data_IF_913935931101
#
_entry.id   IF_913935931101
#
_cell.length_a   1.000
_cell.length_b   1.000
_cell.length_c   1.000
_cell.angle_alpha   90.00
_cell.angle_beta   90.00
_cell.angle_gamma   90.00
#
_symmetry.space_group_name_H-M   'P 1'
#
loop_
_entity.id
_entity.type
_entity.pdbx_description
1 polymer ?
#
# COMPACT_ATOMS: atom_id res chain seq x y z
N UNK A 1 -17.63 1.84 1.87
CA UNK A 1 -16.11 1.34 1.79
C UNK A 1 -14.98 2.09 1.72
N UNK A 2 -14.74 3.17 1.35
CA UNK A 2 -13.66 3.86 1.55
C UNK A 2 -13.51 4.70 2.74
N UNK A 3 -14.33 4.95 3.25
CA UNK A 3 -14.47 5.68 4.72
C UNK A 3 -14.22 4.51 5.53
N UNK A 4 -14.03 3.09 5.86
CA UNK A 4 -13.61 2.15 6.68
C UNK A 4 -11.86 2.16 6.34
N UNK A 5 -11.30 2.23 5.03
CA UNK A 5 -9.85 2.14 4.41
C UNK A 5 -8.60 2.51 5.76
N UNK A 6 -9.01 3.78 6.19
CA UNK A 6 -8.01 4.33 7.46
C UNK A 6 -8.08 3.28 8.36
N UNK A 7 -9.20 3.19 8.85
CA UNK A 7 -9.35 1.87 10.04
C UNK A 7 -8.67 0.74 9.84
N UNK A 8 -8.78 0.08 8.72
CA UNK A 8 -7.85 -1.16 7.95
C UNK A 8 -6.74 -1.08 8.25
N UNK A 9 -6.50 -0.24 7.02
CA UNK A 9 -4.99 0.44 7.37
C UNK A 9 -4.05 0.14 8.78
N UNK A 10 -4.69 1.25 9.69
CA UNK A 10 -4.34 1.28 10.59
C UNK A 10 -4.44 0.21 11.94
N UNK A 11 -5.45 -0.32 11.69
CA UNK A 11 -5.60 -2.29 12.24
C UNK A 11 -4.54 -3.13 11.77
N UNK A 12 -3.68 -3.06 11.03
CA UNK A 12 -2.59 -4.11 10.23
C UNK A 12 -1.77 -3.49 10.25
N UNK A 13 -0.69 -4.22 11.05
CA UNK A 13 0.72 -3.48 10.67
C UNK A 13 1.39 -4.14 9.62
N UNK A 14 1.16 -3.54 8.22
CA UNK A 14 1.47 -3.92 7.14
C UNK A 14 2.42 -2.88 6.20
N UNK A 15 4.04 -3.82 5.90
CA UNK A 15 4.77 -3.11 4.99
C UNK A 15 4.56 -2.66 3.43
N UNK A 16 3.70 -3.68 3.02
CA UNK A 16 3.00 -3.07 1.89
C UNK A 16 1.53 -3.55 1.76
N UNK A 17 1.06 -2.76 1.60
CA UNK A 17 -0.63 -2.55 1.10
C UNK A 17 -0.87 -2.38 -0.53
N UNK A 18 -1.46 -3.42 -0.85
CA UNK A 18 -2.47 -3.35 -2.34
C UNK A 18 -3.76 -3.17 -2.13
N UNK A 19 -4.36 -2.56 -2.75
CA UNK A 19 -5.90 -1.64 -2.51
C UNK A 19 -6.28 -1.66 -4.04
N UNK A 20 -7.64 -2.33 -4.33
CA UNK A 20 -8.45 -2.79 -5.85
C UNK A 20 -9.65 -1.76 -5.41
N UNK A 21 -10.13 -1.33 -6.16
CA UNK A 21 -11.59 -0.26 -5.93
C UNK A 21 -12.36 -0.32 -7.54
N UNK A 22 -13.33 -2.07 -7.41
CA UNK A 22 -14.09 -1.37 -9.02
C UNK A 22 -15.35 -0.96 -8.60
N UNK A 23 -15.53 -0.13 -9.53
CA UNK A 23 -17.09 0.22 -10.02
C UNK A 23 -17.39 -1.03 -10.70
N UNK A 24 -18.56 -1.05 -9.99
CA UNK A 24 -19.29 -2.87 -11.23
C UNK A 24 -20.51 -2.27 -11.69
N UNK A 25 -21.47 -1.28 -11.10
CA UNK A 25 -22.42 -1.41 -11.53
C UNK A 25 -23.39 0.09 -11.40
N UNK A 26 -24.65 0.89 -11.54
CA UNK A 26 -24.86 1.91 -11.12
C UNK A 26 -26.14 1.87 -10.52
N UNK A 27 -26.25 3.22 -10.18
CA UNK A 27 -27.62 3.86 -9.53
C UNK A 27 -28.74 4.84 -10.41
N UNK A 28 -29.87 4.61 -10.06
CA UNK A 28 -30.78 5.80 -11.02
C UNK A 28 -31.41 7.01 -9.60
N UNK A 29 -30.93 7.86 -10.28
CA UNK A 29 -31.47 9.58 -9.34
C UNK A 29 -33.21 9.04 -9.41
N UNK A 30 -33.98 9.68 -8.86
CA UNK A 30 -35.42 10.18 -8.87
C UNK A 30 -36.02 10.55 -10.32
N UNK A 31 -34.99 11.28 -11.17
CA UNK A 31 -35.15 11.14 -12.28
C UNK A 31 -35.25 10.10 -13.97
N UNK A 32 -34.48 9.34 -13.04
CA UNK A 32 -34.30 7.79 -13.93
C UNK A 32 -33.04 8.33 -14.06
N UNK A 33 -32.04 9.07 -14.27
CA UNK A 33 -30.45 8.97 -14.80
C UNK A 33 -29.67 8.18 -13.62
N UNK A 34 -29.43 7.50 -15.01
CA UNK A 34 -28.05 6.69 -14.49
C UNK A 34 -26.41 7.19 -14.03
N UNK A 35 -26.06 7.14 -12.76
CA UNK A 35 -25.11 7.21 -11.77
C UNK A 35 -24.25 6.08 -11.73
N UNK A 36 -23.13 5.93 -12.49
CA UNK A 36 -22.16 5.13 -12.08
C UNK A 36 -21.38 5.10 -11.05
N UNK A 37 -20.78 6.34 -10.81
CA UNK A 37 -20.33 7.07 -9.99
C UNK A 37 -21.19 8.03 -9.40
N UNK A 38 -21.65 8.40 -8.31
CA UNK A 38 -22.00 9.55 -7.61
C UNK A 38 -20.67 10.56 -6.44
N UNK A 39 -19.40 9.92 -7.40
CA UNK A 39 -18.37 11.77 -6.83
C UNK A 39 -17.37 11.42 -7.26
N UNK A 40 -16.41 12.34 -7.68
CA UNK A 40 -15.03 12.11 -8.55
C UNK A 40 -13.97 11.07 -7.84
N UNK A 41 -13.73 9.43 -8.44
CA UNK A 41 -12.50 9.08 -7.95
C UNK A 41 -11.84 9.24 -9.34
N UNK A 42 -10.35 9.76 -8.68
CA UNK A 42 -9.20 9.93 -9.51
C UNK A 42 -8.36 9.19 -8.52
N UNK A 43 -7.95 9.02 -7.71
CA UNK A 43 -7.29 8.40 -6.72
C UNK A 43 -7.73 7.97 -5.06
N UNK A 44 -7.15 6.39 -4.97
CA UNK A 44 -8.04 5.52 -3.54
C UNK A 44 -7.05 6.41 -2.85
N UNK A 45 -5.90 7.28 -2.51
CA UNK A 45 -5.18 8.13 -1.68
C UNK A 45 -5.81 9.06 -1.52
N UNK A 46 -6.52 9.68 -2.70
CA UNK A 46 -7.94 10.74 -1.61
C UNK A 46 -8.64 10.17 -0.35
N UNK A 47 -8.72 9.25 0.12
CA UNK A 47 -9.50 8.87 1.19
C UNK A 47 -8.64 8.64 2.14
N UNK A 48 -6.91 8.53 1.96
CA UNK A 48 -6.74 8.17 3.19
C UNK A 48 -6.16 9.89 4.29
N UNK A 49 -5.94 9.10 5.09
CA UNK A 49 -5.54 10.32 6.53
C UNK A 49 -4.09 11.07 5.56
N UNK A 50 -3.82 11.99 6.20
CA UNK A 50 -2.18 12.42 6.35
C UNK A 50 -1.53 11.63 7.12
N UNK A 51 -1.70 10.84 7.46
CA UNK A 51 -0.66 10.31 8.61
C UNK A 51 -0.15 8.95 7.87
N UNK A 52 -1.09 8.60 7.24
CA UNK A 52 -1.20 7.30 6.16
C UNK A 52 -0.23 7.79 5.21
N UNK A 53 -0.50 9.18 4.60
CA UNK A 53 -0.11 9.42 3.59
C UNK A 53 1.70 9.72 4.01
N UNK A 54 1.67 10.26 4.62
CA UNK A 54 3.30 10.46 5.02
C UNK A 54 3.96 9.04 5.34
N UNK A 55 3.53 8.32 6.33
CA UNK A 55 3.89 6.90 6.34
C UNK A 55 4.53 6.07 5.44
N UNK A 56 3.51 6.21 4.04
CA UNK A 56 3.76 4.93 3.14
C UNK A 56 4.49 5.63 1.45
N UNK A 57 5.11 5.22 1.15
CA UNK A 57 5.05 5.52 -0.35
C UNK A 57 3.90 4.72 -1.56
N UNK A 58 3.50 5.59 -1.82
CA UNK A 58 2.15 5.29 -2.87
C UNK A 58 2.36 5.34 -4.28
N UNK A 59 1.75 4.38 -5.02
CA UNK A 59 1.79 4.79 -6.15
C UNK A 59 0.34 3.92 -6.64
N UNK A 60 -0.37 4.74 -7.66
CA UNK A 60 -1.58 4.36 -8.73
C UNK A 60 -1.44 4.07 -10.10
N UNK A 61 -2.12 2.96 -10.42
CA UNK A 61 -2.15 2.16 -11.59
C UNK A 61 -3.82 2.09 -11.97
N UNK A 62 -4.64 3.70 -12.12
CA UNK A 62 -5.62 3.71 -12.49
C UNK A 62 -5.92 2.90 -13.91
N UNK A 63 -7.29 2.39 -14.21
CA UNK A 63 -7.89 2.11 -15.72
C UNK A 63 -9.32 2.70 -15.26
N UNK A 64 -9.02 3.90 -16.11
CA UNK A 64 -10.51 4.67 -15.83
C UNK A 64 -11.78 4.34 -16.65
N UNK A 65 -11.35 3.65 -17.88
CA UNK A 65 -12.36 3.61 -18.92
C UNK A 65 -13.57 1.94 -18.16
N UNK A 66 -12.44 1.11 -17.36
CA UNK A 66 -12.79 -0.30 -16.59
C UNK A 66 -13.17 0.36 -15.37
N UNK A 67 -13.50 1.59 -14.80
CA UNK A 67 -13.21 2.27 -13.18
C UNK A 67 -13.02 1.34 -12.26
N UNK A 68 -11.82 1.20 -12.99
CA UNK A 68 -10.67 0.05 -11.47
C UNK A 68 -9.92 1.17 -11.21
N UNK A 69 -9.42 1.33 -10.27
CA UNK A 69 -8.62 2.44 -9.34
C UNK A 69 -7.88 1.45 -8.84
N UNK A 70 -6.59 1.63 -8.89
CA UNK A 70 -5.67 0.33 -7.72
C UNK A 70 -4.37 1.37 -7.18
N UNK A 71 -4.10 1.13 -6.07
CA UNK A 71 -2.94 2.01 -5.28
C UNK A 71 -2.25 0.97 -4.19
N UNK A 72 -1.45 0.63 -4.72
CA UNK A 72 0.00 0.22 -3.83
C UNK A 72 0.58 0.94 -3.30
N UNK A 73 0.72 0.40 -1.91
CA UNK A 73 1.80 1.50 -0.73
C UNK A 73 2.47 0.82 -0.09
N UNK A 74 3.84 0.91 -0.15
CA UNK A 74 4.79 0.46 0.94
C UNK A 74 5.24 1.63 1.35
N UNK A 75 5.60 0.98 3.13
CA UNK A 75 5.75 1.73 4.11
C UNK A 75 7.52 2.26 3.92
N UNK A 76 7.78 4.05 4.27
CA UNK A 76 8.87 4.33 3.53
C UNK A 76 10.01 3.94 4.66
N UNK A 77 9.81 4.03 5.80
CA UNK A 77 11.15 3.65 6.97
C UNK A 77 10.12 2.32 8.02
N UNK A 78 11.15 1.41 7.31
CA UNK A 78 10.81 0.37 8.39
C UNK A 78 11.91 0.04 9.60
N UNK A 79 11.87 -0.64 10.94
CA UNK A 79 13.00 -1.32 12.10
C UNK A 79 13.14 -2.37 11.54
N UNK A 80 14.21 -2.88 11.58
CA UNK A 80 14.61 -4.55 11.52
C UNK A 80 14.18 -4.70 12.94
N UNK A 81 14.16 -4.27 13.71
CA UNK A 81 13.45 -5.12 14.91
C UNK A 81 12.25 -5.74 15.30
N UNK A 82 11.83 -5.03 14.15
CA UNK A 82 9.97 -5.49 13.88
C UNK A 82 9.63 -6.64 12.97
N UNK A 83 11.22 -7.26 12.36
CA UNK A 83 10.96 -8.22 11.53
C UNK A 83 11.70 -9.44 12.53
N UNK A 84 13.01 -9.09 13.32
CA UNK A 84 13.14 -10.03 13.94
C UNK A 84 12.47 -10.97 14.96
N UNK A 85 12.35 -12.42 14.83
CA UNK A 85 11.84 -12.87 15.78
C UNK A 85 12.22 -13.20 17.22
N UNK A 86 11.99 -12.05 18.49
CA UNK A 86 12.75 -12.41 19.63
C UNK A 86 14.26 -12.51 19.90
N UNK A 87 14.72 -12.18 19.19
CA UNK A 87 16.63 -12.04 18.96
C UNK A 87 16.43 -10.45 18.28
N UNK A 88 16.66 -9.97 19.80
CA UNK A 88 16.97 -8.17 19.55
C UNK A 88 18.12 -8.15 18.41
N UNK A 89 18.25 -6.73 18.01
CA UNK A 89 19.80 -6.31 17.41
C UNK A 89 20.65 -6.67 17.94
N UNK A 90 20.86 -6.75 19.58
CA UNK A 90 21.90 -6.80 20.72
C UNK A 90 22.80 -7.94 20.10
N UNK A 91 22.11 -9.05 19.95
CA UNK A 91 22.35 -10.54 19.62
C UNK A 91 23.36 -10.70 18.12
N UNK A 92 23.58 -9.75 17.26
CA UNK A 92 23.80 -9.48 16.09
C UNK A 92 25.18 -8.46 15.77
N UNK A 93 26.11 -8.77 15.21
CA UNK A 93 26.80 -7.50 14.10
C UNK A 93 26.57 -7.01 13.39
N UNK A 94 27.26 -5.78 13.96
CA UNK A 94 26.94 -4.17 12.95
C UNK A 94 26.91 -4.98 11.25
N UNK A 95 27.39 -5.71 11.31
CA UNK A 95 27.56 -6.02 9.81
C UNK A 95 26.50 -7.12 8.96
N UNK A 96 26.30 -8.13 10.26
CA UNK A 96 24.83 -8.90 9.88
C UNK A 96 23.82 -7.95 10.31
N UNK A 97 23.51 -7.11 10.76
CA UNK A 97 22.49 -6.09 10.93
C UNK A 97 22.23 -5.79 9.25
N UNK A 98 23.32 -5.10 8.93
CA UNK A 98 23.56 -4.36 7.47
C UNK A 98 22.59 -5.49 6.57
N UNK A 99 23.41 -6.53 6.53
CA UNK A 99 23.40 -7.48 5.36
C UNK A 99 21.79 -8.19 5.76
N UNK A 100 21.25 -8.15 6.80
CA UNK A 100 19.68 -8.57 6.63
C UNK A 100 18.48 -7.52 6.53
N UNK A 101 19.36 -6.41 6.92
CA UNK A 101 18.30 -5.09 6.49
C UNK A 101 18.45 -5.01 5.01
N UNK A 102 19.24 -5.30 4.40
CA UNK A 102 19.19 -4.97 3.12
C UNK A 102 18.65 -6.39 2.45
N UNK A 103 18.90 -7.30 2.79
CA UNK A 103 17.32 -8.71 2.55
C UNK A 103 15.94 -8.44 2.10
N UNK A 104 15.84 -7.91 3.78
CA UNK A 104 14.39 -7.55 4.32
C UNK A 104 13.62 -6.71 2.70
N UNK A 105 14.30 -5.24 3.15
CA UNK A 105 14.15 -4.29 2.27
C UNK A 105 14.08 -4.37 0.66
N UNK A 106 14.94 -5.30 0.62
CA UNK A 106 15.05 -5.51 -1.04
C UNK A 106 13.73 -6.09 -1.16
N UNK A 107 13.04 -7.32 -0.54
CA UNK A 107 12.25 -8.68 -0.73
C UNK A 107 10.76 -7.59 -0.86
N UNK A 108 10.65 -6.67 0.25
CA UNK A 108 9.24 -6.03 0.99
C UNK A 108 9.22 -4.76 -1.23
N UNK A 109 10.40 -4.27 -1.11
CA UNK A 109 10.77 -3.52 -2.48
C UNK A 109 10.15 -4.32 -3.94
N UNK A 110 10.54 -5.81 -3.95
CA UNK A 110 10.33 -6.69 -5.14
C UNK A 110 8.87 -7.20 -5.00
N UNK A 111 8.44 -7.26 -3.92
CA UNK A 111 6.41 -7.79 -3.57
C UNK A 111 6.38 -6.37 -3.64
N UNK A 112 6.67 -4.98 -3.43
CA UNK A 112 5.80 -3.52 -3.83
C UNK A 112 5.81 -3.44 -5.29
N UNK A 113 6.67 -3.89 -5.85
CA UNK A 113 7.02 -3.47 -7.14
C UNK A 113 6.49 -4.59 -8.37
N UNK A 114 5.99 -5.83 -7.22
CA UNK A 114 5.70 -7.01 -8.41
C UNK A 114 6.91 -7.52 -8.99
N UNK A 115 8.00 -7.59 -8.85
CA UNK A 115 8.88 -8.26 -9.57
C UNK A 115 10.54 -8.57 -8.90
N UNK A 116 11.21 -8.93 -9.30
CA UNK A 116 12.53 -9.42 -8.69
C UNK A 116 13.23 -8.26 -8.90
N UNK A 117 14.35 -7.59 -8.41
CA UNK A 117 15.00 -6.51 -8.43
C UNK A 117 16.42 -6.66 -8.60
N UNK A 118 16.77 -6.66 -9.78
CA UNK A 118 18.30 -6.74 -10.41
C UNK A 118 19.69 -6.74 -9.53
N UNK A 119 20.43 -8.00 -9.07
CA UNK A 119 21.38 -7.90 -7.75
C UNK A 119 22.32 -6.40 -8.32
N UNK A 120 22.19 -5.51 -7.70
CA UNK A 120 23.37 -4.51 -7.18
C UNK A 120 24.33 -5.13 -7.24
N UNK A 121 25.64 -5.38 -7.93
CA UNK A 121 26.73 -5.70 -7.57
C UNK A 121 27.31 -4.99 -7.46
#
# INVERSE_FOLDING_TARGET
PLKALNFLIHSFESDVVTIDYRVRGFTRDVSGTKHYIDHPITSIQNFMDEDTKKAFQMIDVNVYQENLFHTKMMLKEGDLNNYLFGMGTDSMTPEEQKQITKKVFREIKEIFYGRNLPEVK
#
